data_IF_365047160824
#
_entry.id   IF_365047160824
#
_cell.length_a   1.000
_cell.length_b   1.000
_cell.length_c   1.000
_cell.angle_alpha   90.00
_cell.angle_beta   90.00
_cell.angle_gamma   90.00
#
_symmetry.space_group_name_H-M   'P 1'
#
loop_
_entity.id
_entity.type
_entity.pdbx_description
1 polymer ?
#
# COMPACT_ATOMS: atom_id res chain seq x y z
N UNK A 1 13.06 18.86 1.44
CA UNK A 1 13.04 17.90 2.38
C UNK A 1 13.10 16.33 2.03
N UNK A 2 14.18 15.73 2.14
CA UNK A 2 14.94 14.64 1.83
C UNK A 2 14.21 13.04 2.42
N UNK A 3 13.76 12.71 1.20
CA UNK A 3 13.55 11.29 1.55
C UNK A 3 14.15 10.30 2.50
N UNK A 4 13.71 9.70 3.57
CA UNK A 4 14.71 8.58 4.84
C UNK A 4 15.19 7.79 4.11
N UNK A 5 14.78 7.45 2.89
CA UNK A 5 15.61 6.24 2.31
C UNK A 5 16.59 7.09 1.37
N UNK A 6 17.06 8.76 1.44
CA UNK A 6 18.49 9.34 0.43
C UNK A 6 19.19 9.52 1.25
N UNK A 7 19.26 9.38 2.41
CA UNK A 7 19.85 9.46 3.64
C UNK A 7 21.31 8.27 3.52
N UNK A 8 20.83 6.91 3.43
CA UNK A 8 21.18 5.54 2.92
C UNK A 8 22.07 5.35 1.21
N UNK A 9 21.59 6.58 0.27
CA UNK A 9 21.72 6.31 -0.50
C UNK A 9 23.49 7.57 -1.24
N UNK A 10 24.09 7.70 -0.35
CA UNK A 10 25.51 8.03 -0.89
C UNK A 10 26.67 7.09 -0.64
N UNK A 11 26.60 6.18 -0.84
CA UNK A 11 27.77 4.79 -1.52
C UNK A 11 26.90 3.93 -2.23
N UNK A 12 27.35 3.71 -4.03
CA UNK A 12 26.97 2.75 -4.30
C UNK A 12 25.85 1.99 -5.06
N UNK A 13 25.47 2.85 -5.50
CA UNK A 13 24.14 2.87 -6.18
C UNK A 13 24.22 1.37 -7.48
N UNK A 14 25.40 0.83 -7.40
CA UNK A 14 24.90 -0.52 -8.54
C UNK A 14 25.44 -1.79 -7.35
N UNK A 15 25.39 -1.56 -6.07
CA UNK A 15 26.05 -2.93 -5.50
C UNK A 15 24.34 -3.07 -4.15
N UNK A 16 23.92 -2.12 -4.71
CA UNK A 16 22.43 -2.04 -4.00
C UNK A 16 21.30 -2.69 -4.21
N UNK A 17 21.55 -2.62 -5.67
CA UNK A 17 20.29 -3.34 -6.82
C UNK A 17 21.17 -5.21 -6.51
N UNK A 18 21.72 -5.58 -5.95
CA UNK A 18 22.15 -7.13 -5.85
C UNK A 18 21.83 -7.33 -4.48
N UNK A 19 21.90 -6.29 -3.12
CA UNK A 19 21.17 -6.59 -1.99
C UNK A 19 19.72 -7.11 -2.03
N UNK A 20 18.63 -6.24 -3.23
CA UNK A 20 17.63 -6.69 -3.44
C UNK A 20 16.96 -7.94 -3.95
N UNK A 21 17.67 -8.22 -4.87
CA UNK A 21 17.82 -9.64 -5.88
C UNK A 21 18.19 -10.99 -5.21
N UNK A 22 19.30 -11.35 -4.20
CA UNK A 22 19.61 -12.13 -4.07
C UNK A 22 19.46 -12.59 -1.88
N UNK A 23 18.10 -12.80 -2.14
CA UNK A 23 17.73 -14.07 -0.29
C UNK A 23 17.15 -14.80 -1.19
N UNK A 24 17.21 -15.91 -2.27
CA UNK A 24 16.47 -16.71 -2.61
C UNK A 24 17.38 -17.83 -2.23
N UNK A 25 17.70 -18.67 -0.81
CA UNK A 25 18.44 -18.94 -0.14
C UNK A 25 18.52 -19.31 1.26
N UNK A 26 17.36 -20.18 1.48
CA UNK A 26 18.08 -21.59 3.03
C UNK A 26 18.49 -20.42 4.12
N UNK A 27 17.33 -20.27 4.78
CA UNK A 27 16.54 -20.39 6.30
C UNK A 27 15.67 -20.31 6.61
N UNK A 28 15.11 -21.86 6.22
CA UNK A 28 13.89 -21.90 6.96
C UNK A 28 13.51 -22.50 8.75
N UNK A 29 14.06 -21.34 9.21
CA UNK A 29 14.09 -21.11 10.72
C UNK A 29 14.02 -20.08 11.60
N UNK A 30 14.63 -19.12 11.15
CA UNK A 30 14.66 -18.22 11.85
C UNK A 30 13.79 -16.61 11.13
N UNK A 31 13.21 -15.98 11.99
CA UNK A 31 12.01 -14.98 11.84
C UNK A 31 12.66 -14.08 10.85
N UNK A 32 12.28 -13.23 10.13
CA UNK A 32 12.99 -12.30 9.01
C UNK A 32 12.60 -11.16 9.74
N UNK A 33 12.04 -10.89 10.80
CA UNK A 33 12.27 -9.62 11.60
C UNK A 33 12.32 -9.90 13.22
N UNK A 34 13.67 -9.27 13.74
CA UNK A 34 13.76 -9.56 15.29
C UNK A 34 12.94 -9.59 16.62
N UNK A 35 13.08 -10.44 16.89
CA UNK A 35 12.25 -9.99 18.43
C UNK A 35 11.92 -8.97 19.31
N UNK A 36 12.89 -8.17 19.22
CA UNK A 36 12.43 -6.63 19.85
C UNK A 36 11.69 -6.01 18.45
N UNK A 37 11.99 -6.36 17.35
CA UNK A 37 11.63 -5.60 16.36
C UNK A 37 10.11 -5.76 15.89
N UNK A 38 10.17 -6.92 16.78
CA UNK A 38 7.85 -7.56 16.68
C UNK A 38 7.52 -6.56 17.81
N UNK A 39 8.29 -6.61 18.45
CA UNK A 39 7.67 -6.03 19.79
C UNK A 39 7.36 -4.46 20.18
N UNK A 40 8.65 -3.76 19.36
CA UNK A 40 8.20 -2.60 18.56
C UNK A 40 7.39 -1.93 17.51
N UNK A 41 6.72 -3.00 16.61
CA UNK A 41 5.88 -3.33 16.05
C UNK A 41 4.20 -3.34 16.38
N UNK A 42 3.99 -3.90 17.38
CA UNK A 42 3.18 -4.19 18.21
C UNK A 42 2.58 -3.05 18.92
N UNK A 43 3.67 -2.82 19.75
CA UNK A 43 3.36 -1.30 20.75
C UNK A 43 3.13 -0.22 19.93
N UNK A 44 3.89 0.15 18.49
CA UNK A 44 3.33 1.23 17.75
C UNK A 44 2.12 1.54 17.73
N UNK A 45 1.45 0.11 17.45
CA UNK A 45 -0.04 -0.27 16.94
C UNK A 45 -0.95 -0.44 18.23
N UNK A 46 -0.71 -0.58 19.57
CA UNK A 46 -1.24 -0.99 20.31
C UNK A 46 -2.46 0.03 20.92
N UNK A 47 -2.65 1.53 20.19
CA UNK A 47 -3.83 2.12 19.59
C UNK A 47 -4.36 2.27 18.95
N UNK A 48 -5.90 2.62 18.84
CA UNK A 48 -6.61 2.65 17.62
C UNK A 48 -6.42 3.48 16.25
N UNK A 49 -5.58 2.84 15.71
CA UNK A 49 -5.05 3.63 14.50
C UNK A 49 -6.19 3.79 12.89
N UNK A 50 -7.22 4.10 13.30
CA UNK A 50 -8.34 4.42 12.75
C UNK A 50 -8.14 5.09 11.27
N UNK A 51 -7.29 6.26 11.34
CA UNK A 51 -7.04 6.35 10.36
C UNK A 51 -5.43 6.11 8.97
N UNK A 52 -5.11 5.38 9.84
CA UNK A 52 -3.71 5.24 9.53
C UNK A 52 -3.45 4.59 7.94
N UNK A 53 -4.32 4.32 7.39
CA UNK A 53 -4.71 3.39 5.79
C UNK A 53 -4.90 5.00 5.01
N UNK A 54 -6.04 6.18 5.23
CA UNK A 54 -6.06 7.24 5.16
C UNK A 54 -4.48 8.03 5.25
N UNK A 55 -4.12 7.92 5.59
CA UNK A 55 -2.89 9.33 5.65
C UNK A 55 -2.20 8.44 4.85
N UNK A 56 -1.37 7.30 4.33
CA UNK A 56 -0.61 6.32 3.80
C UNK A 56 -1.03 6.57 2.73
N UNK A 57 -2.58 6.48 1.89
CA UNK A 57 -2.86 6.70 0.70
C UNK A 57 -3.21 7.93 0.71
N UNK A 58 -3.07 8.88 1.10
CA UNK A 58 -3.28 10.17 1.14
C UNK A 58 -1.64 11.39 0.65
N UNK A 59 -0.37 10.90 1.55
CA UNK A 59 0.66 10.86 1.25
C UNK A 59 1.46 10.24 0.09
N UNK A 60 0.90 9.09 -0.78
CA UNK A 60 1.15 8.72 -2.17
C UNK A 60 0.26 9.84 -3.12
N UNK A 61 -0.95 9.97 -3.11
CA UNK A 61 -2.01 10.89 -3.57
C UNK A 61 -1.36 12.63 -3.76
N UNK A 62 -0.50 13.28 -2.78
CA UNK A 62 0.07 14.29 -3.06
C UNK A 62 1.13 14.56 -3.92
N UNK A 63 2.10 13.06 -3.28
CA UNK A 63 3.09 13.19 -4.59
C UNK A 63 3.45 12.84 -5.67
N UNK A 64 2.36 11.71 -6.00
CA UNK A 64 2.07 11.13 -7.62
C UNK A 64 1.00 11.44 -7.86
N UNK A 65 1.13 11.92 -9.13
CA UNK A 65 0.36 12.68 -10.23
C UNK A 65 -0.63 11.07 -10.97
N UNK A 66 0.25 9.93 -10.92
CA UNK A 66 -0.23 9.26 -12.13
C UNK A 66 -1.39 8.00 -10.71
N UNK A 67 -0.71 8.33 -9.46
CA UNK A 67 -1.91 7.88 -8.40
C UNK A 67 -3.24 8.57 -8.48
N UNK A 68 -3.21 10.17 -8.53
CA UNK A 68 -3.82 10.98 -8.34
C UNK A 68 -5.18 10.72 -9.89
N UNK A 69 -4.81 10.48 -10.59
CA UNK A 69 -5.72 9.83 -11.74
C UNK A 69 -6.01 8.31 -11.35
N UNK A 70 -5.19 7.49 -11.07
CA UNK A 70 -5.77 6.64 -10.43
C UNK A 70 -7.17 6.41 -9.48
N UNK A 71 -7.01 7.08 -8.58
CA UNK A 71 -7.92 7.40 -7.82
C UNK A 71 -9.05 8.59 -7.83
N UNK A 72 -8.83 9.28 -8.96
CA UNK A 72 -10.36 10.13 -9.71
C UNK A 72 -10.80 8.97 -10.44
N UNK A 73 -9.77 8.34 -11.26
CA UNK A 73 -11.17 6.82 -11.96
C UNK A 73 -11.87 6.18 -10.76
N UNK A 74 -11.11 5.81 -9.71
CA UNK A 74 -11.82 4.64 -9.10
C UNK A 74 -13.13 5.16 -8.21
N UNK A 75 -12.78 6.54 -7.99
CA UNK A 75 -13.88 7.47 -7.50
C UNK A 75 -14.27 7.48 -5.44
N UNK A 76 -14.46 8.37 -4.92
CA UNK A 76 -14.14 8.56 -3.67
C UNK A 76 -14.52 7.62 -2.67
N UNK A 77 -16.12 6.80 -3.21
CA UNK A 77 -16.18 5.73 -1.86
C UNK A 77 -15.68 4.55 -2.00
N UNK A 78 -14.83 4.06 -3.26
CA UNK A 78 -13.93 2.90 -3.44
C UNK A 78 -12.96 2.84 -3.30
N UNK A 79 -12.15 4.28 -3.29
CA UNK A 79 -11.27 4.83 -2.66
C UNK A 79 -11.04 5.18 -0.75
N UNK A 80 -12.04 5.27 -0.09
CA UNK A 80 -12.14 5.39 0.86
C UNK A 80 -11.97 4.04 1.92
N UNK A 81 -13.39 3.50 0.58
CA UNK A 81 -13.04 1.61 1.31
C UNK A 81 -11.66 1.01 1.21
N UNK A 82 -10.91 1.54 -0.28
CA UNK A 82 -9.44 0.61 -0.12
C UNK A 82 -8.51 1.24 1.15
N UNK A 83 -8.74 2.85 1.38
CA UNK A 83 -7.90 3.39 2.35
C UNK A 83 -8.67 2.78 4.09
N UNK A 84 -9.63 2.51 3.76
CA UNK A 84 -9.76 1.56 5.20
C UNK A 84 -9.83 -0.24 5.19
N UNK A 85 -9.70 -0.84 4.00
CA UNK A 85 -8.91 -1.61 3.83
C UNK A 85 -7.78 -2.24 3.89
N UNK A 86 -6.43 -0.78 3.54
CA UNK A 86 -5.30 -0.91 4.25
C UNK A 86 -5.08 -0.63 5.41
N UNK A 87 -5.84 -0.13 6.13
CA UNK A 87 -6.04 0.04 7.74
C UNK A 87 -6.17 -1.48 8.30
N UNK A 88 -7.33 -2.21 8.10
CA UNK A 88 -7.00 -3.21 8.36
C UNK A 88 -6.51 -4.38 8.22
N UNK A 89 -6.10 -4.57 6.89
CA UNK A 89 -4.82 -5.59 6.66
C UNK A 89 -4.09 -5.63 7.40
N UNK A 90 -3.37 -3.82 7.45
CA UNK A 90 -2.30 -3.20 8.99
C UNK A 90 -2.28 -3.82 10.18
N UNK A 91 -3.95 -3.60 10.70
CA UNK A 91 -4.02 -4.50 12.19
C UNK A 91 -3.75 -5.65 11.82
N UNK A 92 -4.49 -6.53 10.89
CA UNK A 92 -4.55 -8.06 11.09
C UNK A 92 -2.78 -8.70 10.69
N UNK A 93 -1.99 -7.98 9.89
CA UNK A 93 -0.67 -8.36 10.47
C UNK A 93 -0.10 -8.03 11.12
N UNK A 94 -0.31 -6.82 11.87
CA UNK A 94 0.52 -6.74 12.93
C UNK A 94 0.09 -7.33 14.19
N UNK A 95 -1.18 -8.03 14.58
CA UNK A 95 -2.04 -8.72 15.46
C UNK A 95 -1.13 -10.11 15.20
N UNK A 96 -0.80 -10.13 14.02
CA UNK A 96 -0.13 -11.61 13.25
C UNK A 96 1.40 -11.44 13.07
N UNK A 97 2.13 -10.91 14.02
CA UNK A 97 3.44 -10.71 13.07
C UNK A 97 4.19 -11.69 13.38
N UNK A 98 4.16 -12.70 14.41
CA UNK A 98 5.22 -13.73 14.93
C UNK A 98 4.80 -14.77 13.48
N UNK A 99 4.12 -14.46 13.03
CA UNK A 99 3.58 -15.91 12.06
C UNK A 99 3.60 -15.32 10.76
N UNK A 100 5.20 -16.07 10.21
CA UNK A 100 5.30 -15.11 9.15
C UNK A 100 4.36 -15.88 7.85
N UNK A 101 3.85 -17.04 7.89
CA UNK A 101 3.38 -17.77 7.12
C UNK A 101 1.94 -17.20 6.77
N UNK A 102 1.52 -16.68 7.67
CA UNK A 102 0.04 -16.04 7.94
C UNK A 102 0.57 -14.47 7.63
N UNK A 103 1.09 -13.89 8.18
CA UNK A 103 1.31 -12.24 6.84
C UNK A 103 1.49 -12.13 6.08
N UNK A 104 2.86 -13.47 5.45
CA UNK A 104 2.73 -14.05 4.04
C UNK A 104 1.65 -14.11 3.03
N UNK A 105 0.54 -14.62 3.55
CA UNK A 105 -1.34 -15.20 2.70
C UNK A 105 -1.76 -14.18 2.91
N UNK A 106 -1.93 -13.86 3.77
CA UNK A 106 -2.56 -12.10 3.86
C UNK A 106 -2.60 -11.45 3.08
N UNK A 107 -0.99 -10.92 3.34
CA UNK A 107 -0.40 -10.32 1.87
C UNK A 107 -0.66 -10.67 0.73
N UNK A 108 -0.52 -11.66 0.37
CA UNK A 108 -1.22 -12.31 -0.67
C UNK A 108 -2.64 -12.19 -1.12
N UNK A 109 -3.48 -12.35 -0.51
CA UNK A 109 -4.69 -12.13 -0.49
C UNK A 109 -4.97 -10.40 -1.09
N UNK A 110 -4.16 -9.96 -0.08
CA UNK A 110 -4.27 -8.58 0.06
C UNK A 110 -4.47 -7.83 -1.73
N UNK A 111 -3.31 -8.53 -1.51
CA UNK A 111 -2.74 -8.02 -3.70
C UNK A 111 -3.64 -8.86 -4.82
N UNK A 112 -3.94 -9.99 -4.53
CA UNK A 112 -4.85 -10.26 -5.79
C UNK A 112 -5.98 -9.67 -5.46
N UNK A 113 -6.86 -9.42 -4.33
CA UNK A 113 -8.17 -8.12 -4.49
C UNK A 113 -7.65 -6.98 -5.79
N UNK A 114 -6.48 -6.44 -5.32
CA UNK A 114 -6.35 -5.33 -6.49
C UNK A 114 -6.02 -5.97 -7.77
N UNK A 115 -5.96 -6.69 -8.14
CA UNK A 115 -5.93 -7.44 -9.81
C UNK A 115 -7.40 -6.43 -10.51
N UNK A 116 -8.75 -6.45 -9.86
CA UNK A 116 -9.90 -6.01 -10.63
C UNK A 116 -9.53 -4.51 -11.08
N UNK A 117 -8.83 -3.68 -9.83
CA UNK A 117 -8.64 -2.39 -9.93
C UNK A 117 -7.70 -2.33 -10.78
N UNK A 118 -6.87 -2.72 -11.89
CA UNK A 118 -6.45 -2.30 -12.98
C UNK A 118 -7.50 -1.56 -14.20
N UNK A 119 -8.92 -1.99 -14.04
CA UNK A 119 -9.29 -1.49 -15.30
C UNK A 119 -9.51 -0.01 -14.58
N UNK A 120 -9.39 0.59 -13.26
CA UNK A 120 -9.31 1.90 -12.77
C UNK A 120 -8.12 2.60 -13.39
N UNK A 121 -7.12 1.79 -13.97
CA UNK A 121 -5.72 2.69 -13.98
C UNK A 121 -4.54 2.00 -12.74
N UNK A 122 -4.99 1.03 -11.93
CA UNK A 122 -3.91 0.54 -11.00
C UNK A 122 -2.51 -0.05 -11.54
N UNK A 123 -1.70 0.39 -10.82
CA UNK A 123 0.02 0.16 -11.17
C UNK A 123 0.29 -0.45 -10.07
N UNK A 124 1.03 -1.39 -10.31
CA UNK A 124 1.69 -2.33 -8.96
C UNK A 124 3.47 -1.21 -8.45
N UNK A 125 3.37 -0.37 -9.17
CA UNK A 125 4.32 0.35 -8.72
C UNK A 125 3.85 1.30 -7.63
N UNK A 126 2.53 1.09 -7.73
CA UNK A 126 2.39 2.23 -6.60
C UNK A 126 2.16 1.86 -5.42
N UNK A 127 2.75 0.22 -5.35
CA UNK A 127 3.01 -0.47 -3.78
C UNK A 127 4.15 0.16 -3.83
N UNK A 128 5.17 0.36 -4.28
CA UNK A 128 6.46 0.92 -3.63
C UNK A 128 6.49 2.34 -2.74
N UNK A 129 5.26 3.26 -3.35
CA UNK A 129 5.16 4.64 -2.88
C UNK A 129 4.41 4.66 -1.70
N UNK A 130 3.30 3.39 -1.59
CA UNK A 130 2.47 3.08 -0.48
C UNK A 130 3.50 2.56 0.92
N UNK A 131 4.36 1.46 0.19
CA UNK A 131 5.91 1.24 1.06
C UNK A 131 6.34 2.11 1.88
N UNK A 132 6.96 3.26 1.03
CA UNK A 132 7.50 4.42 1.53
C UNK A 132 6.78 5.46 2.57
N UNK A 133 5.53 5.33 2.36
CA UNK A 133 4.97 6.34 2.79
C UNK A 133 3.99 5.73 4.09
N UNK A 134 3.86 4.29 4.29
CA UNK A 134 3.41 3.16 5.17
C UNK A 134 4.93 3.19 6.48
N UNK A 135 5.86 3.10 5.79
CA UNK A 135 7.66 3.18 6.64
C UNK A 135 7.04 4.91 7.72
N UNK A 136 6.92 5.72 7.03
CA UNK A 136 6.85 7.19 7.41
C UNK A 136 6.06 7.01 8.72
N UNK A 137 4.74 6.53 7.74
CA UNK A 137 3.29 6.76 9.01
C UNK A 137 3.56 6.29 10.19
N UNK A 138 4.56 4.84 10.06
CA UNK A 138 4.66 3.95 11.17
C UNK A 138 5.53 4.76 11.53
N UNK A 139 6.43 5.05 11.69
CA UNK A 139 7.66 5.83 12.40
C UNK A 139 7.03 6.55 13.20
N UNK A 140 6.09 7.52 12.75
CA UNK A 140 5.47 8.39 13.25
C UNK A 140 4.20 7.95 14.11
N UNK A 141 4.25 7.09 13.81
CA UNK A 141 2.64 6.61 14.65
C UNK A 141 3.69 6.20 16.54
N UNK A 142 4.88 5.64 16.23
CA UNK A 142 5.73 5.28 17.66
C UNK A 142 5.59 6.58 18.62
N UNK A 143 5.82 7.73 18.28
CA UNK A 143 5.73 8.77 18.75
C UNK A 143 7.08 9.36 19.46
N UNK A 144 7.85 8.82 18.78
CA UNK A 144 9.39 8.21 19.82
C UNK A 144 9.33 8.13 20.99
N UNK A 145 8.46 6.77 21.48
CA UNK A 145 8.58 5.59 22.11
C UNK A 145 9.88 4.99 22.08
N UNK A 146 10.24 4.68 20.62
CA UNK A 146 11.41 3.42 20.51
C UNK A 146 12.01 4.82 19.76
N UNK A 147 13.53 4.24 19.84
CA UNK A 147 14.74 4.80 18.91
C UNK A 147 14.29 4.95 17.75
N UNK A 148 14.59 5.58 16.91
CA UNK A 148 14.24 6.02 15.62
C UNK A 148 14.61 4.89 14.20
N UNK A 149 16.29 4.67 14.63
CA UNK A 149 16.93 3.99 13.97
C UNK A 149 16.26 2.56 14.04
N UNK A 150 15.44 1.66 15.27
CA UNK A 150 15.00 0.43 15.41
C UNK A 150 14.08 0.59 15.26
N UNK A 151 12.84 1.59 14.97
CA UNK A 151 11.91 1.82 14.69
C UNK A 151 11.74 1.63 13.49
N UNK A 152 12.36 2.34 12.43
CA UNK A 152 12.48 2.49 10.89
C UNK A 152 13.08 1.17 10.54
N UNK A 153 14.15 0.06 10.91
CA UNK A 153 14.44 -1.16 10.84
C UNK A 153 13.29 -1.98 11.17
N UNK A 154 12.76 -2.10 12.33
CA UNK A 154 11.60 -2.73 12.19
C UNK A 154 10.61 -2.88 11.19
N UNK A 155 10.03 -1.63 10.89
CA UNK A 155 9.06 -0.98 10.11
C UNK A 155 9.40 -1.67 8.35
N UNK A 156 10.89 -1.27 8.18
CA UNK A 156 11.45 -1.58 6.76
C UNK A 156 11.38 -3.63 6.78
N UNK A 157 11.94 -3.74 7.59
CA UNK A 157 11.93 -5.42 7.43
C UNK A 157 10.19 -6.01 7.37
N UNK A 158 9.64 -5.35 7.96
CA UNK A 158 8.08 -5.95 7.65
C UNK A 158 7.27 -5.55 6.69
N UNK A 159 7.89 -4.42 6.05
CA UNK A 159 7.36 -3.73 4.93
C UNK A 159 7.63 -4.48 3.74
N UNK A 160 8.87 -4.83 3.83
CA UNK A 160 9.86 -5.67 2.96
C UNK A 160 9.21 -7.30 2.50
N UNK A 161 9.02 -7.62 3.38
CA UNK A 161 8.09 -9.24 3.81
C UNK A 161 6.85 -8.67 3.12
N UNK A 162 5.48 -7.53 3.63
CA UNK A 162 4.13 -7.58 3.29
C UNK A 162 4.64 -7.68 2.19
N UNK A 163 5.17 -6.52 1.04
CA UNK A 163 4.91 -6.01 0.00
C UNK A 163 5.98 -7.12 -1.11
N UNK A 164 6.46 -7.82 -0.78
CA UNK A 164 7.17 -8.84 -1.52
C UNK A 164 5.85 -10.09 -1.72
N UNK A 165 5.20 -10.51 -0.69
CA UNK A 165 3.99 -11.32 -0.34
C UNK A 165 2.66 -10.51 -1.71
N UNK A 166 2.45 -9.25 -1.35
CA UNK A 166 1.54 -8.54 -1.92
C UNK A 166 1.66 -8.52 -3.68
N UNK A 167 3.03 -8.31 -4.07
CA UNK A 167 3.12 -8.44 -5.38
C UNK A 167 3.48 -9.28 -6.03
N UNK A 168 3.43 -11.08 -5.31
CA UNK A 168 3.52 -12.10 -5.80
C UNK A 168 1.81 -12.51 -5.95
N UNK A 169 1.32 -12.42 -4.58
CA UNK A 169 -0.03 -12.59 -4.91
C UNK A 169 -0.87 -12.16 -6.29
N UNK A 170 -1.05 -10.47 -6.52
CA UNK A 170 -1.26 -9.90 -7.15
C UNK A 170 -0.86 -10.53 -8.64
N UNK A 171 0.50 -10.98 -8.86
CA UNK A 171 0.80 -11.71 -10.36
C UNK A 171 0.67 -12.50 -10.36
N UNK A 172 0.31 -13.98 -9.44
CA UNK A 172 0.15 -15.17 -9.18
C UNK A 172 -1.66 -15.45 -10.03
N UNK A 173 -2.48 -14.02 -9.06
CA UNK A 173 -3.86 -13.71 -9.59
C UNK A 173 -4.21 -13.65 -11.61
N UNK A 174 -3.06 -12.38 -11.50
CA UNK A 174 -2.90 -12.14 -13.31
C UNK A 174 -2.70 -12.63 -14.00
N UNK A 175 -1.85 -14.00 -13.93
CA UNK A 175 -1.37 -15.28 -14.89
C UNK A 175 -2.53 -16.25 -14.62
N UNK A 176 -3.37 -16.70 -13.53
CA UNK A 176 -4.35 -17.03 -13.47
C UNK A 176 -5.48 -16.89 -14.20
N UNK A 177 -6.17 -15.55 -14.08
CA UNK A 177 -6.91 -14.98 -15.11
C UNK A 177 -6.49 -14.61 -16.74
N UNK A 178 -5.16 -14.85 -17.28
CA UNK A 178 -4.90 -15.03 -18.04
C UNK A 178 -5.06 -16.67 -18.79
N UNK A 179 -4.39 -17.79 -18.01
CA UNK A 179 -4.66 -19.14 -18.22
C UNK A 179 -6.28 -19.13 -18.51
N UNK A 180 -7.30 -18.95 -17.59
CA UNK A 180 -8.59 -18.79 -17.49
C UNK A 180 -9.25 -18.55 -18.64
N UNK A 181 -8.84 -17.36 -19.20
CA UNK A 181 -8.95 -16.56 -20.76
C UNK A 181 -8.59 -17.31 -21.69
N UNK A 182 -7.49 -18.19 -21.98
CA UNK A 182 -6.90 -18.64 -22.78
C UNK A 182 -7.61 -20.17 -22.71
N UNK A 183 -8.26 -20.63 -21.69
CA UNK A 183 -8.82 -22.08 -21.75
C UNK A 183 -9.97 -22.08 -22.58
N UNK A 184 -10.83 -20.91 -21.77
CA UNK A 184 -12.54 -20.84 -22.50
C UNK A 184 -12.30 -20.35 -24.17
N UNK A 185 -11.18 -19.62 -24.34
CA UNK A 185 -10.74 -19.50 -26.15
C UNK A 185 -10.62 -20.77 -26.25
N UNK A 186 -10.13 -21.85 -26.12
CA UNK A 186 -9.80 -23.04 -26.47
C UNK A 186 -11.05 -23.68 -26.86
N UNK A 187 -11.78 -23.46 -25.92
CA UNK A 187 -13.38 -24.32 -25.52
C UNK A 187 -14.58 -23.56 -26.26
N UNK A 188 -13.92 -22.49 -27.01
CA UNK A 188 -15.14 -22.03 -28.22
C UNK A 188 -14.68 -22.17 -29.45
N UNK A 189 -13.80 -22.91 -29.54
CA UNK A 189 -13.89 -23.43 -30.70
C UNK A 189 -15.12 -24.75 -31.46
N UNK A 190 -15.66 -24.89 -30.63
CA UNK A 190 -16.72 -26.34 -30.65
C UNK A 190 -18.26 -25.21 -30.97
N UNK A 191 -18.14 -24.01 -31.19
CA UNK A 191 -20.17 -23.40 -30.91
C UNK A 191 -20.02 -22.46 -32.39
N UNK A 192 -21.09 -22.08 -33.20
CA UNK A 192 -21.42 -21.52 -34.60
C UNK A 192 -21.23 -20.04 -34.09
N UNK A 193 -20.68 -19.12 -35.00
CA UNK A 193 -21.03 -17.75 -34.71
C UNK A 193 -22.59 -17.40 -35.00
N UNK A 194 -22.91 -16.45 -34.04
CA UNK A 194 -24.26 -15.48 -34.70
C UNK A 194 -23.87 -14.44 -33.47
N UNK A 195 -23.63 -12.61 -34.12
CA UNK A 195 -24.49 -11.97 -33.77
C UNK A 195 -23.80 -10.70 -33.17
N UNK A 196 -23.79 -9.74 -33.19
CA UNK A 196 -22.96 -8.67 -33.84
C UNK A 196 -24.22 -6.96 -32.13
N UNK A 197 -22.52 -6.26 -31.74
CA UNK A 197 -22.95 -4.63 -32.06
C UNK A 197 -22.66 -4.08 -30.36
N UNK A 198 -21.68 -3.41 -30.17
CA UNK A 198 -21.13 -1.84 -30.17
C UNK A 198 -22.41 -1.22 -28.64
N UNK A 199 -21.69 -0.67 -27.44
CA UNK A 199 -22.38 0.59 -27.43
C UNK A 199 -20.73 0.81 -27.01
N UNK A 200 -20.23 2.84 -27.02
CA UNK A 200 -19.12 3.48 -26.35
C UNK A 200 -20.05 4.32 -25.52
N UNK A 201 -19.07 5.59 -24.77
CA UNK A 201 -18.70 6.17 -23.90
C UNK A 201 -19.68 6.43 -22.63
N UNK A 202 -19.42 6.73 -21.81
CA UNK A 202 -19.40 8.54 -21.04
C UNK A 202 -18.35 8.84 -20.72
N UNK A 203 -18.61 10.08 -21.02
CA UNK A 203 -17.54 11.77 -20.33
C UNK A 203 -18.01 11.82 -19.28
N UNK A 204 -17.73 12.50 -17.82
CA UNK A 204 -18.37 13.25 -17.32
C UNK A 204 -17.07 14.48 -16.52
N UNK A 205 -17.46 15.32 -16.56
CA UNK A 205 -17.59 16.70 -16.47
C UNK A 205 -16.02 17.28 -15.41
N UNK A 206 -15.20 18.10 -16.39
CA UNK A 206 -14.19 18.31 -15.48
C UNK A 206 -14.55 19.46 -14.30
N UNK A 207 -15.66 19.95 -14.38
CA UNK A 207 -15.91 20.88 -13.89
C UNK A 207 -16.02 20.38 -11.81
N UNK A 208 -16.31 19.14 -11.92
CA UNK A 208 -16.29 18.78 -10.13
C UNK A 208 -14.97 18.54 -9.20
N UNK A 209 -14.53 18.25 -10.53
CA UNK A 209 -12.74 18.20 -10.29
C UNK A 209 -11.91 19.59 -9.59
N UNK A 210 -12.38 20.70 -9.52
CA UNK A 210 -11.97 21.83 -8.59
C UNK A 210 -12.23 22.20 -7.39
N UNK A 211 -13.93 22.06 -7.42
CA UNK A 211 -14.54 22.00 -6.06
C UNK A 211 -13.85 21.07 -4.89
N UNK A 212 -13.66 19.91 -5.57
CA UNK A 212 -13.44 18.74 -4.65
C UNK A 212 -11.82 19.02 -3.96
N UNK A 213 -10.96 19.82 -5.16
CA UNK A 213 -9.43 20.09 -3.87
C UNK A 213 -9.80 21.30 -3.22
N UNK A 214 -10.35 22.33 -3.26
CA UNK A 214 -10.80 23.45 -2.29
C UNK A 214 -11.10 23.04 -0.82
N UNK A 215 -12.03 21.43 -0.85
CA UNK A 215 -12.38 21.07 0.38
C UNK A 215 -11.51 19.77 0.91
N UNK A 216 -10.95 19.54 0.65
CA UNK A 216 -9.74 18.63 0.67
C UNK A 216 -8.71 19.27 1.82
N UNK A 217 -8.52 20.20 0.51
CA UNK A 217 -7.28 21.45 1.62
C UNK A 217 -7.91 21.87 2.79
N UNK A 218 -9.16 22.27 2.66
CA UNK A 218 -9.43 22.75 3.84
C UNK A 218 -9.76 22.08 5.09
N UNK A 219 -10.01 20.91 4.51
CA UNK A 219 -9.95 19.44 5.93
C UNK A 219 -8.77 19.38 6.50
N UNK A 220 -7.68 19.32 6.04
CA UNK A 220 -6.29 19.36 6.58
C UNK A 220 -5.74 20.83 7.45
N UNK A 221 -6.01 21.44 6.82
CA UNK A 221 -5.95 22.95 7.09
C UNK A 221 -6.63 23.09 9.07
N UNK A 222 -7.94 22.29 8.86
CA UNK A 222 -8.33 22.72 10.14
C UNK A 222 -7.62 21.51 11.14
N UNK A 223 -7.34 20.31 10.33
CA UNK A 223 -6.65 19.42 11.21
C UNK A 223 -5.44 19.46 12.09
N UNK A 224 -4.70 20.01 11.02
CA UNK A 224 -3.65 20.81 11.41
C UNK A 224 -3.47 21.93 12.59
N UNK A 225 -4.30 22.75 12.42
CA UNK A 225 -4.85 23.34 13.51
C UNK A 225 -5.09 23.29 14.80
N UNK A 226 -5.99 21.80 14.81
CA UNK A 226 -6.27 21.43 15.96
C UNK A 226 -4.78 20.54 17.05
N UNK A 227 -4.23 20.27 16.00
CA UNK A 227 -2.81 19.48 17.18
C UNK A 227 -2.13 20.51 16.92
N UNK A 228 -2.03 21.81 16.84
CA UNK A 228 -0.94 22.46 16.92
C UNK A 228 -1.77 23.31 18.01
N UNK A 229 -3.01 23.07 18.29
CA UNK A 229 -4.16 23.98 19.52
C UNK A 229 -3.95 22.82 20.54
N UNK A 230 -3.95 22.09 20.41
CA UNK A 230 -4.29 20.82 21.57
C UNK A 230 -2.39 20.80 22.45
N UNK A 231 -1.19 21.03 21.80
CA UNK A 231 0.10 21.17 22.22
C UNK A 231 0.25 22.31 23.16
N UNK A 232 -0.69 23.13 23.10
CA UNK A 232 -0.27 24.63 23.50
C UNK A 232 -1.26 24.80 25.24
N UNK A 233 -2.38 23.68 25.02
CA UNK A 233 -2.56 23.91 26.77
C UNK A 233 -2.19 23.09 27.44
N UNK A 234 -1.24 22.43 27.26
CA UNK A 234 -0.32 21.54 28.16
C UNK A 234 0.89 21.88 28.40
N UNK A 235 1.57 23.08 28.76
CA UNK A 235 3.33 24.00 29.18
C UNK A 235 2.01 24.69 30.36
#
# INVERSE_FOLDING_TARGET
MYSILFAIKSSNLNESRQYFRNNNSDYRGTHPISPQGREIIQACFGNHHNEIGYRICMRVFEKRTDYQRFVYALGREKWLSASAELRDYLNNVVSKVHNVAAVEEMSRHYGERHVPLKKYGFKPDFWVSIADAMAVECVILDMANHQPTETVMAWSQLTSLMFTSIRDGYYAALRFQRQTLKSCKNSEWHQPVDSIRSSKKYATSITEKFTFLKHLHQKFKNLSGLISGEVALKT
#
